data_IF_355590900458
#
_entry.id   IF_355590900458
#
_cell.length_a   1.000
_cell.length_b   1.000
_cell.length_c   1.000
_cell.angle_alpha   90.00
_cell.angle_beta   90.00
_cell.angle_gamma   90.00
#
_symmetry.space_group_name_H-M   'P 1'
#
loop_
_entity.id
_entity.type
_entity.pdbx_description
1 polymer ?
#
# COMPACT_ATOMS: atom_id res chain seq x y z
N UNK A 1 1.49 22.19 -36.57
CA UNK A 1 1.77 21.40 -35.44
C UNK A 1 0.69 21.05 -34.22
N UNK A 2 -0.32 20.88 -34.01
CA UNK A 2 -1.80 20.59 -33.23
C UNK A 2 -1.17 19.74 -32.50
N UNK A 3 -0.76 20.28 -31.12
CA UNK A 3 -0.66 19.78 -29.41
C UNK A 3 -1.88 19.72 -29.43
N UNK A 4 -2.36 18.39 -29.21
CA UNK A 4 -3.46 17.66 -28.86
C UNK A 4 -3.59 18.18 -27.16
N UNK A 5 -4.58 18.79 -26.76
CA UNK A 5 -4.43 19.36 -25.06
C UNK A 5 -4.99 17.26 -24.76
N UNK A 6 -3.61 17.25 -23.99
CA UNK A 6 -4.08 15.84 -23.37
C UNK A 6 -4.66 16.13 -21.92
N UNK A 7 -5.71 15.05 -21.98
CA UNK A 7 -6.81 15.53 -20.88
C UNK A 7 -6.20 14.76 -19.68
N UNK A 8 -6.44 15.77 -18.63
CA UNK A 8 -6.25 15.19 -17.47
C UNK A 8 -6.00 13.91 -17.26
N UNK A 9 -5.20 12.86 -16.82
CA UNK A 9 -5.28 11.68 -16.53
C UNK A 9 -5.57 11.63 -14.90
N UNK A 10 -7.09 11.22 -14.65
CA UNK A 10 -7.76 11.25 -13.62
C UNK A 10 -7.03 9.85 -12.79
N UNK A 11 -6.37 10.15 -11.51
CA UNK A 11 -6.71 8.46 -11.02
C UNK A 11 -7.59 8.34 -9.89
N UNK A 12 -7.87 6.97 -9.60
CA UNK A 12 -8.64 6.83 -8.72
C UNK A 12 -8.32 7.43 -7.26
N UNK A 13 -9.29 8.04 -6.38
CA UNK A 13 -9.29 8.51 -5.37
C UNK A 13 -8.71 7.98 -4.32
N UNK A 14 -9.29 6.90 -4.16
CA UNK A 14 -8.24 5.37 -3.46
C UNK A 14 -7.01 5.53 -3.45
N UNK A 15 -6.30 5.45 -4.71
CA UNK A 15 -5.25 5.32 -5.07
C UNK A 15 -4.19 6.38 -4.74
N UNK A 16 -4.79 8.12 -4.53
CA UNK A 16 -4.65 8.96 -4.30
C UNK A 16 -3.94 8.71 -2.86
N UNK A 17 -5.17 8.33 -2.06
CA UNK A 17 -5.03 8.54 -0.64
C UNK A 17 -4.71 7.90 -0.20
N UNK A 18 -3.99 6.26 -0.73
CA UNK A 18 -3.22 5.27 -0.76
C UNK A 18 -1.77 6.08 -0.13
N UNK A 19 -1.32 6.56 -1.51
CA UNK A 19 -0.42 7.52 -1.94
C UNK A 19 0.02 8.41 -0.52
N UNK A 20 -1.21 9.21 -0.11
CA UNK A 20 -1.21 10.08 0.78
C UNK A 20 -0.57 9.52 1.95
N UNK A 21 -1.06 8.23 2.55
CA UNK A 21 -0.83 7.71 3.71
C UNK A 21 0.47 7.06 3.88
N UNK A 22 0.82 6.25 2.36
CA UNK A 22 2.09 5.80 2.03
C UNK A 22 3.41 6.90 2.26
N UNK A 23 2.85 8.16 1.85
CA UNK A 23 4.23 8.84 2.06
C UNK A 23 4.23 9.93 3.11
N UNK A 24 2.78 10.31 3.57
CA UNK A 24 2.14 11.38 4.59
C UNK A 24 3.03 11.04 5.90
N UNK A 25 1.53 10.41 6.47
CA UNK A 25 2.60 9.46 7.78
C UNK A 25 2.72 7.85 7.63
N UNK A 26 2.85 7.14 6.58
CA UNK A 26 3.63 6.10 6.52
C UNK A 26 2.80 5.43 7.34
N UNK A 27 1.39 5.23 7.14
CA UNK A 27 0.57 4.37 7.91
C UNK A 27 -0.54 3.25 6.62
N UNK A 28 0.94 2.54 7.08
CA UNK A 28 0.65 1.03 5.79
C UNK A 28 -0.79 -0.07 6.13
N UNK A 29 -1.33 0.53 7.39
CA UNK A 29 -2.58 -0.12 7.72
C UNK A 29 -3.65 0.79 7.24
N UNK A 30 -4.08 1.47 6.90
CA UNK A 30 -4.54 2.84 6.08
C UNK A 30 -4.74 2.07 4.85
N UNK A 31 -3.28 2.61 4.55
CA UNK A 31 -2.84 2.28 3.23
C UNK A 31 -3.65 0.68 2.58
N UNK A 32 -3.70 -0.74 3.61
CA UNK A 32 -4.39 -1.51 3.04
C UNK A 32 -5.75 -1.28 2.97
N UNK A 33 -6.47 -1.05 3.75
CA UNK A 33 -7.65 -0.75 4.45
C UNK A 33 -8.30 -0.26 3.03
N UNK A 34 -7.86 0.85 2.77
CA UNK A 34 -8.49 1.59 1.48
C UNK A 34 -8.46 1.21 0.30
N UNK A 35 -7.16 0.23 -0.02
CA UNK A 35 -6.68 -0.66 -1.13
C UNK A 35 -8.01 -1.80 -1.40
N UNK A 36 -8.05 -2.21 -0.25
CA UNK A 36 -8.64 -3.25 0.09
C UNK A 36 -10.01 -3.24 -0.46
N UNK A 37 -10.54 -2.20 -0.19
CA UNK A 37 -12.31 -1.72 -0.14
C UNK A 37 -12.18 -1.79 -1.85
N UNK A 38 -11.33 -0.55 -1.74
CA UNK A 38 -11.56 -0.37 -3.53
C UNK A 38 -11.62 -1.75 -4.24
N UNK A 39 -10.41 -2.58 -4.24
CA UNK A 39 -10.22 -3.52 -4.60
C UNK A 39 -11.35 -4.34 -4.88
N UNK A 40 -12.05 -4.95 -3.28
CA UNK A 40 -13.35 -5.84 -3.48
C UNK A 40 -14.31 -5.37 -4.40
N UNK A 41 -14.74 -4.10 -4.59
CA UNK A 41 -15.46 -3.10 -5.33
C UNK A 41 -15.15 -3.16 -6.98
N UNK A 42 -13.79 -2.99 -7.31
CA UNK A 42 -13.42 -3.26 -9.08
C UNK A 42 -13.02 -3.83 -9.35
N UNK A 43 -12.10 -4.85 -9.22
CA UNK A 43 -12.20 -6.17 -9.29
C UNK A 43 -12.05 -7.45 -8.11
N UNK A 44 -13.46 -7.70 -8.02
CA UNK A 44 -13.97 -8.85 -6.51
C UNK A 44 -13.36 -10.16 -6.63
N UNK A 45 -12.83 -10.76 -5.64
CA UNK A 45 -11.87 -11.82 -6.26
C UNK A 45 -10.81 -12.40 -7.19
N UNK A 46 -10.46 -11.51 -7.98
CA UNK A 46 -9.13 -11.12 -8.21
C UNK A 46 -7.85 -10.89 -7.70
N UNK A 47 -7.19 -12.22 -7.75
CA UNK A 47 -6.33 -12.28 -6.14
C UNK A 47 -4.78 -11.44 -7.04
N UNK A 48 -4.36 -11.47 -8.52
CA UNK A 48 -3.74 -10.92 -9.24
C UNK A 48 -4.09 -9.83 -9.89
N UNK A 49 -5.33 -8.69 -8.89
CA UNK A 49 -4.78 -7.57 -9.82
C UNK A 49 -3.89 -7.37 -8.76
N UNK A 50 -3.52 -5.71 -9.45
CA UNK A 50 -2.04 -5.05 -9.15
C UNK A 50 -3.24 -4.10 -8.25
N UNK A 51 -3.82 -3.62 -7.69
CA UNK A 51 -4.11 -3.12 -6.20
C UNK A 51 -3.89 -4.42 -5.37
N UNK A 52 -4.01 -5.64 -5.03
CA UNK A 52 -3.49 -6.82 -4.66
C UNK A 52 -2.29 -6.48 -4.03
N UNK A 53 -1.44 -6.15 -5.45
CA UNK A 53 0.24 -6.11 -5.69
C UNK A 53 0.46 -4.73 -4.60
N UNK A 54 0.05 -3.46 -4.78
CA UNK A 54 -0.36 -2.55 -3.57
C UNK A 54 -0.54 -2.80 -2.32
N UNK A 55 -1.41 -3.59 -2.16
CA UNK A 55 -1.81 -3.91 -0.97
C UNK A 55 -0.91 -4.90 -0.28
N UNK A 56 -0.44 -5.81 -0.45
CA UNK A 56 0.22 -6.85 -0.25
C UNK A 56 1.91 -5.88 0.38
N UNK A 57 2.40 -4.76 -0.71
CA UNK A 57 3.28 -3.87 -0.78
C UNK A 57 3.51 -3.14 0.98
N UNK A 58 2.32 -2.40 1.31
CA UNK A 58 1.83 -2.04 2.26
C UNK A 58 1.97 -3.14 3.36
N UNK A 59 1.18 -4.02 3.52
CA UNK A 59 1.32 -5.29 4.49
C UNK A 59 2.70 -5.79 4.75
N UNK A 60 3.60 -5.99 3.79
CA UNK A 60 5.06 -6.31 3.90
C UNK A 60 5.92 -5.49 4.53
N UNK A 61 5.91 -4.30 4.49
CA UNK A 61 6.72 -2.71 4.98
C UNK A 61 5.62 -3.01 6.40
N UNK A 62 4.38 -3.10 6.33
CA UNK A 62 4.13 -3.62 7.93
C UNK A 62 4.75 -4.33 8.92
N UNK A 63 4.80 -5.57 8.26
CA UNK A 63 5.14 -6.47 9.25
C UNK A 63 6.85 -6.41 8.66
N UNK A 64 7.69 -5.55 8.28
CA UNK A 64 9.15 -5.29 8.44
C UNK A 64 8.91 -4.29 9.72
N UNK A 65 8.17 -3.27 9.99
CA UNK A 65 8.42 -2.17 10.94
C UNK A 65 8.01 -3.05 12.21
N UNK A 66 7.27 -3.87 12.44
CA UNK A 66 7.23 -4.59 13.11
C UNK A 66 8.74 -5.56 13.78
N UNK A 67 8.74 -5.99 13.10
CA UNK A 67 10.01 -6.53 13.23
C UNK A 67 10.26 -8.10 12.91
N UNK A 68 8.94 -8.12 12.26
CA UNK A 68 8.51 -9.39 11.46
C UNK A 68 8.53 -9.58 9.88
N UNK A 69 10.61 -9.81 9.74
CA UNK A 69 11.50 -9.66 8.14
C UNK A 69 11.23 -11.12 7.71
N UNK A 70 10.43 -12.39 8.47
CA UNK A 70 10.05 -14.05 8.10
C UNK A 70 8.43 -13.27 6.95
N UNK A 71 7.84 -12.54 8.04
CA UNK A 71 6.11 -12.34 7.24
C UNK A 71 6.65 -11.58 6.16
N UNK A 72 7.15 -10.51 6.20
CA UNK A 72 7.62 -9.36 5.41
C UNK A 72 8.38 -9.47 4.14
N UNK A 73 8.92 -10.74 4.01
CA UNK A 73 9.40 -11.31 2.79
C UNK A 73 8.71 -12.32 2.12
N UNK A 74 7.87 -12.92 2.70
CA UNK A 74 7.03 -13.58 1.75
C UNK A 74 5.77 -13.00 1.60
N UNK A 75 5.70 -11.75 1.98
CA UNK A 75 4.62 -11.17 1.37
C UNK A 75 4.96 -9.97 -0.04
N UNK A 76 6.44 -9.48 0.66
CA UNK A 76 6.62 -8.82 -0.64
C UNK A 76 6.99 -9.89 -1.78
N UNK A 77 7.46 -11.04 -1.51
CA UNK A 77 7.70 -11.86 -3.08
C UNK A 77 6.30 -12.23 -3.93
N UNK A 78 5.08 -12.17 -2.80
CA UNK A 78 3.81 -12.13 -3.29
C UNK A 78 3.65 -10.44 -4.82
N UNK A 79 3.81 -9.56 -3.73
CA UNK A 79 3.70 -8.28 -4.33
C UNK A 79 4.93 -8.32 -5.46
N UNK A 80 5.35 -9.00 -5.38
CA UNK A 80 7.02 -8.26 -6.40
C UNK A 80 6.02 -9.48 -7.95
N UNK A 81 5.71 -10.60 -7.67
CA UNK A 81 5.12 -11.70 -8.32
C UNK A 81 3.57 -10.68 -9.18
N UNK A 82 3.27 -9.83 -8.74
CA UNK A 82 2.29 -8.66 -8.87
C UNK A 82 2.25 -8.22 -10.16
N UNK A 83 3.55 -7.27 -9.19
CA UNK A 83 3.91 -6.08 -10.10
C UNK A 83 4.29 -6.67 -11.59
N UNK A 84 5.28 -7.79 -11.79
CA UNK A 84 5.85 -8.59 -12.83
C UNK A 84 5.07 -8.68 -13.88
N UNK A 85 3.45 -9.07 -13.34
CA UNK A 85 2.33 -9.68 -14.15
C UNK A 85 1.49 -8.40 -14.65
N UNK A 86 1.77 -7.29 -14.02
CA UNK A 86 1.00 -6.19 -14.40
C UNK A 86 1.55 -4.66 -14.51
N UNK A 87 2.88 -4.94 -15.33
CA UNK A 87 3.26 -4.08 -15.74
C UNK A 87 2.71 -2.79 -16.81
N UNK A 88 2.03 -2.90 -17.35
CA UNK A 88 0.74 -2.28 -18.33
C UNK A 88 0.06 -1.14 -16.83
N UNK A 89 -0.44 -1.61 -16.37
CA UNK A 89 -1.08 -1.68 -14.87
C UNK A 89 -0.70 -0.48 -14.48
N UNK A 90 0.40 -0.67 -14.11
CA UNK A 90 1.40 -0.09 -13.13
C UNK A 90 1.49 1.14 -13.37
N UNK A 91 1.96 1.20 -15.35
CA UNK A 91 2.50 1.89 -15.76
C UNK A 91 1.58 3.71 -15.79
N UNK A 92 0.32 2.54 -15.90
CA UNK A 92 -1.23 3.81 -16.29
C UNK A 92 -1.33 4.00 -14.89
N UNK A 93 -0.96 3.88 -13.72
CA UNK A 93 -1.14 4.35 -12.61
C UNK A 93 0.02 5.71 -12.11
N UNK A 94 0.69 6.12 -13.36
CA UNK A 94 2.25 7.31 -13.18
C UNK A 94 3.28 7.00 -12.52
N UNK A 95 3.64 5.33 -12.61
CA UNK A 95 4.62 5.17 -11.86
C UNK A 95 5.70 4.83 -13.13
N UNK A 96 6.96 5.08 -12.72
CA UNK A 96 8.33 4.62 -13.21
C UNK A 96 8.21 3.19 -12.85
N UNK A 97 7.82 2.25 -13.57
CA UNK A 97 7.78 0.73 -13.80
C UNK A 97 8.98 0.32 -13.44
N UNK A 98 10.31 1.10 -14.55
CA UNK A 98 11.77 0.12 -14.29
C UNK A 98 12.36 0.36 -13.00
N UNK A 99 11.92 1.55 -11.99
CA UNK A 99 12.65 2.28 -10.86
C UNK A 99 11.89 1.32 -10.20
N UNK A 100 10.77 1.36 -9.85
CA UNK A 100 10.19 0.36 -9.16
C UNK A 100 10.35 -0.15 -8.70
N UNK A 101 10.73 -1.43 -10.27
CA UNK A 101 11.14 -2.93 -9.96
C UNK A 101 12.19 -2.80 -9.28
N UNK A 102 13.25 -1.95 -9.40
CA UNK A 102 14.67 -1.93 -9.18
C UNK A 102 14.84 -1.56 -7.56
N UNK A 103 14.10 -1.00 -6.64
CA UNK A 103 13.32 -0.49 -5.68
C UNK A 103 12.76 -1.52 -4.82
N UNK A 104 11.81 -2.34 -5.64
CA UNK A 104 11.36 -3.32 -5.05
C UNK A 104 12.33 -4.55 -4.68
N UNK A 105 13.53 -4.73 -5.38
CA UNK A 105 14.74 -5.77 -5.34
C UNK A 105 15.16 -5.38 -4.80
N UNK A 106 15.68 -4.25 -4.61
CA UNK A 106 16.66 -3.46 -3.36
C UNK A 106 15.60 -4.00 -1.93
N UNK A 107 14.59 -4.03 -1.93
CA UNK A 107 14.01 -4.09 -0.50
C UNK A 107 13.52 -5.77 -0.29
N UNK A 108 13.57 -5.98 -1.29
CA UNK A 108 13.52 -7.70 -1.02
C UNK A 108 15.21 -8.30 -0.62
N UNK A 109 16.21 -7.91 -0.91
CA UNK A 109 18.05 -8.03 -0.64
C UNK A 109 17.88 -7.61 1.24
N UNK A 110 17.09 -6.11 1.30
CA UNK A 110 17.33 -5.75 2.54
C UNK A 110 16.92 -6.46 3.38
N UNK A 111 15.62 -7.49 2.85
CA UNK A 111 14.58 -8.03 3.66
C UNK A 111 15.52 -9.47 4.17
N UNK A 112 16.41 -9.68 3.06
CA UNK A 112 17.34 -11.24 3.37
C UNK A 112 18.19 -10.91 4.45
N UNK A 113 18.54 -9.95 4.08
CA UNK A 113 20.10 -9.60 5.19
C UNK A 113 19.11 -9.23 6.17
N UNK A 114 18.03 -9.00 6.74
CA UNK A 114 17.49 -8.56 8.19
C UNK A 114 17.98 -7.20 8.57
N UNK A 115 17.83 -6.38 7.50
CA UNK A 115 17.96 -4.91 7.55
C UNK A 115 16.62 -4.42 8.28
N UNK A 116 17.03 -3.26 9.34
CA UNK A 116 15.82 -3.03 9.77
C UNK A 116 14.60 -1.98 8.34
N UNK A 117 13.81 -2.11 9.20
CA UNK A 117 12.76 -1.36 8.25
C UNK A 117 13.13 -0.02 7.83
N UNK A 118 13.06 0.70 6.33
CA UNK A 118 13.43 1.61 5.99
C UNK A 118 12.23 2.34 4.98
N UNK A 119 11.86 3.62 5.11
CA UNK A 119 10.93 3.98 4.54
C UNK A 119 11.50 4.01 3.19
N UNK A 120 10.75 4.31 1.58
CA UNK A 120 11.25 4.94 0.29
C UNK A 120 10.12 5.65 -0.23
N UNK A 121 10.19 6.23 -1.36
CA UNK A 121 9.12 7.31 -1.59
C UNK A 121 9.17 6.29 -3.25
N UNK A 122 7.45 6.46 -3.53
CA UNK A 122 7.28 5.94 -4.96
C UNK A 122 8.46 6.19 -5.99
N UNK A 123 8.48 5.58 -6.89
CA UNK A 123 8.90 6.68 -8.60
C UNK A 123 8.15 7.00 -9.18
N UNK A 124 7.13 7.83 -8.90
CA UNK A 124 6.08 9.08 -9.34
C UNK A 124 6.60 9.58 -10.44
N UNK A 125 6.06 9.25 -11.79
CA UNK A 125 7.16 10.04 -13.20
C UNK A 125 5.94 10.87 -13.24
N UNK A 126 4.79 11.12 -12.91
CA UNK A 126 3.63 12.06 -13.50
C UNK A 126 3.33 13.19 -13.05
N UNK A 127 4.02 14.24 -12.47
CA UNK A 127 3.84 15.64 -11.88
C UNK A 127 2.64 15.77 -11.42
N UNK A 128 1.48 15.57 -11.83
CA UNK A 128 0.18 15.80 -11.92
C UNK A 128 -0.35 15.02 -11.12
N UNK A 129 0.10 13.84 -10.82
CA UNK A 129 -0.27 12.65 -9.46
C UNK A 129 0.53 13.35 -7.93
N UNK A 130 1.79 13.76 -8.29
CA UNK A 130 2.74 14.28 -7.06
C UNK A 130 2.16 15.51 -6.58
N UNK A 131 1.24 16.82 -7.31
CA UNK A 131 0.91 18.01 -6.94
C UNK A 131 -0.31 17.21 -6.12
N UNK A 132 -1.81 16.50 -7.16
CA UNK A 132 -2.26 16.16 -6.04
C UNK A 132 -2.28 15.13 -4.77
N UNK A 133 -1.22 14.54 -4.83
CA UNK A 133 -1.07 13.99 -3.54
C UNK A 133 -0.39 14.95 -2.43
N UNK A 134 0.43 15.74 -3.00
CA UNK A 134 1.46 17.06 -2.00
C UNK A 134 -0.33 18.34 -1.59
N UNK A 135 -1.34 18.39 -2.48
CA UNK A 135 -2.46 19.01 -1.97
C UNK A 135 -3.14 18.32 -1.04
N UNK A 136 -3.27 17.07 -1.44
CA UNK A 136 -4.25 16.26 -0.34
C UNK A 136 -3.16 16.23 0.81
N UNK A 137 -2.07 15.89 0.84
CA UNK A 137 -1.29 16.02 2.42
C UNK A 137 -1.78 17.27 2.96
N UNK A 138 -1.20 18.23 2.17
CA UNK A 138 -1.66 19.87 3.08
C UNK A 138 -3.02 19.68 3.81
N UNK A 139 -4.09 19.25 2.66
CA UNK A 139 -5.24 19.18 3.59
C UNK A 139 -5.75 18.45 4.74
N UNK A 140 -4.89 17.78 4.54
CA UNK A 140 -4.99 16.97 5.90
C UNK A 140 -4.02 17.33 7.27
N UNK A 141 -2.96 17.99 6.68
CA UNK A 141 -2.37 18.13 7.83
C UNK A 141 -0.94 17.77 7.61
N UNK A 142 -0.72 16.66 6.72
CA UNK A 142 0.37 15.94 6.47
C UNK A 142 1.67 16.70 6.04
N UNK A 143 2.62 16.19 5.71
CA UNK A 143 4.17 16.75 5.13
C UNK A 143 4.35 15.58 4.00
N UNK A 144 4.53 15.75 2.46
CA UNK A 144 4.40 14.99 1.57
C UNK A 144 5.93 14.86 1.92
N UNK A 145 6.34 12.97 1.86
CA UNK A 145 7.67 12.49 1.67
C UNK A 145 8.44 12.76 3.22
N UNK A 146 7.59 13.43 3.93
CA UNK A 146 8.26 13.84 5.67
C UNK A 146 9.24 12.46 6.06
N UNK A 147 10.17 13.06 6.60
CA UNK A 147 11.18 11.87 7.42
C UNK A 147 11.15 11.98 8.52
N UNK A 148 9.88 13.15 9.59
CA UNK A 148 10.06 13.05 10.47
C UNK A 148 8.98 12.39 10.91
N UNK A 149 8.23 11.57 10.82
CA UNK A 149 7.17 10.03 11.43
C UNK A 149 8.18 9.22 11.39
N UNK A 150 9.07 8.71 11.44
CA UNK A 150 9.78 7.28 11.02
C UNK A 150 9.56 6.88 12.28
N UNK A 151 9.56 7.11 13.56
CA UNK A 151 9.40 6.14 14.86
C UNK A 151 8.43 6.93 15.87
N UNK A 152 6.82 6.83 15.42
CA UNK A 152 5.71 7.11 16.22
C UNK A 152 5.23 5.70 17.01
N UNK A 153 4.99 5.57 17.55
CA UNK A 153 5.07 4.36 18.56
C UNK A 153 3.36 3.97 18.18
N UNK A 154 2.58 5.08 17.94
CA UNK A 154 1.29 5.10 17.81
C UNK A 154 1.35 4.45 16.25
N UNK A 155 1.74 5.00 15.25
CA UNK A 155 1.97 3.94 13.89
C UNK A 155 1.46 2.64 13.86
N UNK A 156 2.93 2.22 14.76
CA UNK A 156 3.04 0.44 14.83
C UNK A 156 1.96 -0.25 15.50
N UNK A 157 1.11 0.69 16.48
CA UNK A 157 0.64 0.13 17.49
C UNK A 157 -1.22 0.15 17.23
N UNK A 158 -1.59 0.66 16.43
CA UNK A 158 -2.54 1.57 15.81
C UNK A 158 -3.91 0.71 15.85
N UNK A 159 -3.46 -0.63 15.15
CA UNK A 159 -4.64 -1.62 15.26
C UNK A 159 -4.68 -2.48 16.50
N UNK A 160 -3.08 -2.83 17.44
CA UNK A 160 -3.84 -3.09 19.14
C UNK A 160 -4.19 -2.09 19.69
N UNK A 161 -4.36 -0.64 19.53
CA UNK A 161 -5.11 0.10 19.51
C UNK A 161 -6.48 0.39 19.54
N UNK A 162 -6.81 0.18 18.40
CA UNK A 162 -8.73 0.33 17.68
C UNK A 162 -9.30 -0.77 18.58
N UNK A 163 -10.72 -0.69 18.81
CA UNK A 163 -11.22 -1.20 18.99
C UNK A 163 -11.63 -2.70 18.43
N UNK A 164 -11.43 -3.54 18.27
CA UNK A 164 -11.65 -4.93 17.27
C UNK A 164 -12.45 -5.65 17.31
N UNK A 165 -13.76 -4.79 18.34
CA UNK A 165 -15.18 -6.12 18.48
C UNK A 165 -15.95 -6.66 17.39
N UNK A 166 -16.07 -5.52 16.39
CA UNK A 166 -16.21 -6.32 14.99
C UNK A 166 -15.98 -7.23 14.57
N UNK A 167 -14.70 -7.25 14.69
CA UNK A 167 -13.80 -8.54 13.75
C UNK A 167 -13.70 -9.69 14.93
N UNK A 168 -13.69 -9.62 16.29
CA UNK A 168 -13.72 -10.88 17.19
C UNK A 168 -15.24 -11.07 17.19
N UNK A 169 -16.42 -10.10 16.82
CA UNK A 169 -17.45 -11.04 16.81
C UNK A 169 -17.65 -11.29 15.79
N UNK A 170 -17.13 -11.42 14.42
CA UNK A 170 -17.60 -12.14 13.17
C UNK A 170 -16.94 -12.95 13.28
N UNK A 171 -15.41 -13.24 13.47
CA UNK A 171 -15.09 -14.43 13.87
C UNK A 171 -15.31 -15.24 14.79
N UNK A 172 -16.32 -14.99 15.76
CA UNK A 172 -17.04 -15.92 16.45
C UNK A 172 -18.01 -16.39 15.76
N UNK A 173 -19.19 -15.82 15.04
CA UNK A 173 -20.01 -16.25 14.10
C UNK A 173 -19.66 -16.88 13.18
N UNK A 174 -18.23 -16.93 12.62
CA UNK A 174 -17.91 -17.99 11.77
C UNK A 174 -17.49 -19.12 12.42
N UNK A 175 -17.22 -19.24 13.32
CA UNK A 175 -16.59 -20.12 14.71
C UNK A 175 -18.24 -21.39 15.05
N UNK A 176 -18.91 -20.37 15.42
CA UNK A 176 -20.38 -20.97 15.71
C UNK A 176 -20.98 -20.99 14.50
N UNK A 177 -21.07 -21.19 13.41
CA UNK A 177 -21.58 -21.42 12.33
C UNK A 177 -20.72 -22.63 11.70
N UNK A 178 -19.61 -23.11 11.91
CA UNK A 178 -18.95 -24.10 12.17
C UNK A 178 -19.18 -25.61 13.03
N UNK A 179 -19.42 -25.51 13.91
CA UNK A 179 -19.81 -26.14 15.45
C UNK A 179 -21.11 -26.42 15.15
N UNK A 180 -21.67 -25.75 14.69
CA UNK A 180 -23.30 -26.00 14.33
C UNK A 180 -24.08 -26.96 13.25
N UNK A 181 -23.18 -26.97 12.21
CA UNK A 181 -23.07 -27.84 10.85
C UNK A 181 -22.20 -29.09 11.45
N UNK A 182 -21.57 -29.73 12.65
CA UNK A 182 -21.31 -30.96 13.32
C UNK A 182 -22.23 -31.98 14.09
#
# INVERSE_FOLDING_TARGET
>A
MTTKRRCPVSYPQEYVTYLVHFHGDRDYFECHEILEEYWKKTSPGDKQSHWVGFIQLAVALYHQRRGNGKGALKTLQKSLNIFQCKKTETLNLGLNYSMLMQLLAELHECLLQGKPYEHFVFPISDPGLIKECEALCLSKGLTWCSDSLLHDPFLVNKHSLRDRSEVIEERARILSRKNAGK
#
